data_IF_351225031222
#
_entry.id   IF_351225031222
#
_cell.length_a   1.000
_cell.length_b   1.000
_cell.length_c   1.000
_cell.angle_alpha   90.00
_cell.angle_beta   90.00
_cell.angle_gamma   90.00
#
_symmetry.space_group_name_H-M   'P 1'
#
loop_
_entity.id
_entity.type
_entity.pdbx_description
1 polymer ?
#
# COMPACT_ATOMS: atom_id res chain seq x y z
N UNK A 1 -1.79 -7.11 -8.37
CA UNK A 1 -3.27 -7.22 -8.24
C UNK A 1 -3.56 -8.42 -7.43
N UNK A 2 -3.53 -7.81 -6.09
CA UNK A 2 -4.09 -8.41 -4.67
C UNK A 2 -5.63 -8.68 -4.57
N UNK A 3 -6.40 -9.77 -4.16
CA UNK A 3 -7.60 -9.94 -3.92
C UNK A 3 -7.35 -10.03 -2.51
N UNK A 4 -8.43 -8.93 -1.76
CA UNK A 4 -8.20 -9.01 -0.60
C UNK A 4 -9.43 -8.73 0.01
N UNK A 5 -9.90 -8.81 1.36
CA UNK A 5 -11.06 -9.05 1.40
C UNK A 5 -11.42 -7.59 1.87
N UNK A 6 -12.54 -7.20 1.54
CA UNK A 6 -13.12 -5.85 2.16
C UNK A 6 -13.04 -5.14 3.69
N UNK A 7 -12.02 -4.30 4.05
CA UNK A 7 -11.71 -4.17 5.45
C UNK A 7 -10.65 -5.38 5.47
N UNK A 8 -9.78 -5.91 4.99
CA UNK A 8 -8.44 -6.11 5.52
C UNK A 8 -7.38 -5.20 5.71
N UNK A 9 -6.82 -5.05 7.22
CA UNK A 9 -5.99 -4.21 7.20
C UNK A 9 -4.41 -4.40 6.74
N UNK A 10 -3.92 -2.88 6.70
CA UNK A 10 -2.43 -2.57 5.67
C UNK A 10 -1.54 -3.98 6.37
N UNK A 11 -1.42 -4.22 7.44
CA UNK A 11 -0.52 -5.14 7.95
C UNK A 11 -0.65 -6.33 7.25
N UNK A 12 -2.23 -7.02 7.67
CA UNK A 12 -3.02 -8.17 7.16
C UNK A 12 -2.65 -8.44 5.69
N UNK A 13 -2.38 -7.24 5.23
CA UNK A 13 -2.49 -7.12 3.59
C UNK A 13 -0.87 -7.42 2.90
N UNK A 14 -0.16 -6.70 3.80
CA UNK A 14 1.10 -6.74 3.81
C UNK A 14 1.49 -8.38 3.82
N UNK A 15 1.09 -8.95 4.71
CA UNK A 15 1.06 -10.60 5.51
C UNK A 15 0.58 -11.06 4.20
N UNK A 16 -0.38 -11.04 4.06
CA UNK A 16 -0.81 -11.96 2.72
C UNK A 16 0.05 -11.76 1.43
N UNK A 17 0.71 -10.99 1.32
CA UNK A 17 2.02 -10.94 0.05
C UNK A 17 3.12 -11.95 0.78
N UNK A 18 3.52 -11.53 1.79
CA UNK A 18 4.64 -12.21 2.60
C UNK A 18 4.39 -12.09 3.81
N UNK A 19 4.91 -13.13 4.41
CA UNK A 19 5.12 -13.16 6.40
C UNK A 19 5.84 -12.04 6.73
N UNK A 20 6.87 -12.34 5.90
CA UNK A 20 8.08 -11.29 6.24
C UNK A 20 7.99 -9.81 6.24
N UNK A 21 7.04 -9.70 4.91
CA UNK A 21 6.76 -7.89 4.91
C UNK A 21 5.49 -7.57 5.78
N UNK A 22 4.55 -8.57 6.26
CA UNK A 22 3.97 -7.76 7.91
C UNK A 22 4.48 -8.12 8.80
N UNK A 23 5.92 -8.75 9.19
CA UNK A 23 6.26 -8.79 10.47
C UNK A 23 7.12 -7.19 10.00
N UNK A 24 7.93 -6.96 9.28
CA UNK A 24 8.56 -5.92 8.70
C UNK A 24 8.09 -4.60 8.65
N UNK A 25 6.89 -4.46 8.95
CA UNK A 25 5.78 -3.40 8.10
C UNK A 25 6.07 -2.22 8.72
N UNK A 26 6.61 -1.24 7.98
CA UNK A 26 6.70 0.36 8.78
C UNK A 26 5.36 0.89 8.18
N UNK A 27 5.41 0.95 7.21
CA UNK A 27 4.04 2.15 6.76
C UNK A 27 3.44 1.84 5.41
N UNK A 28 2.24 1.41 4.64
CA UNK A 28 1.60 2.11 3.39
C UNK A 28 1.11 3.16 2.99
N UNK A 29 2.01 3.33 1.75
CA UNK A 29 1.66 4.41 0.63
C UNK A 29 0.11 3.87 -0.18
N UNK A 30 -0.56 4.42 -0.40
CA UNK A 30 -1.77 3.81 -0.33
C UNK A 30 -2.26 5.36 -1.53
N UNK A 31 -2.89 4.72 -3.24
CA UNK A 31 -3.07 5.62 -4.07
C UNK A 31 -4.03 4.66 -4.79
N UNK A 32 -5.24 5.41 -5.91
CA UNK A 32 -6.20 5.20 -6.10
C UNK A 32 -5.51 4.54 -7.66
N UNK A 33 -6.14 3.97 -8.06
CA UNK A 33 -5.77 3.08 -9.35
C UNK A 33 -6.25 4.39 -10.52
N UNK A 34 -6.95 4.99 -10.46
CA UNK A 34 -7.11 6.78 -11.12
C UNK A 34 -6.02 7.24 -11.39
N UNK A 35 -5.16 7.54 -9.96
CA UNK A 35 -4.32 8.80 -9.64
C UNK A 35 -3.27 7.99 -10.44
N UNK A 36 -2.50 6.67 -10.39
CA UNK A 36 -1.72 6.05 -10.68
C UNK A 36 -1.89 6.08 -11.99
N UNK A 37 -2.82 6.19 -13.35
CA UNK A 37 -3.14 6.18 -14.44
C UNK A 37 -3.25 7.33 -15.18
N UNK A 38 -3.45 8.38 -14.13
CA UNK A 38 -3.61 9.92 -14.21
C UNK A 38 -1.56 10.49 -14.62
N UNK A 39 -0.92 9.59 -13.70
CA UNK A 39 0.41 9.89 -14.10
C UNK A 39 1.36 8.79 -14.67
N UNK A 40 0.89 7.95 -15.78
CA UNK A 40 1.69 7.19 -16.77
C UNK A 40 2.28 5.99 -15.55
N UNK A 41 1.32 5.67 -14.72
CA UNK A 41 1.95 4.67 -13.53
C UNK A 41 3.34 5.36 -12.90
N UNK A 42 3.75 6.26 -12.60
CA UNK A 42 4.93 6.78 -11.71
C UNK A 42 4.89 7.27 -10.52
N UNK A 43 4.96 6.08 -9.62
CA UNK A 43 5.17 6.58 -8.23
C UNK A 43 5.74 7.38 -7.68
N UNK A 44 7.06 7.77 -7.95
CA UNK A 44 7.55 9.24 -7.88
C UNK A 44 6.82 10.69 -7.96
N UNK A 45 6.05 10.69 -8.85
CA UNK A 45 5.21 11.71 -9.32
C UNK A 45 4.03 11.83 -8.94
N UNK A 46 3.27 10.75 -8.23
CA UNK A 46 2.25 10.55 -7.05
C UNK A 46 2.55 11.36 -5.41
N UNK A 47 3.78 10.65 -5.63
CA UNK A 47 4.01 11.16 -4.21
C UNK A 47 4.81 13.08 -4.58
N UNK A 48 5.19 13.17 -5.70
CA UNK A 48 5.46 14.94 -5.84
C UNK A 48 4.04 15.39 -6.07
N UNK A 49 2.94 14.70 -6.71
CA UNK A 49 1.50 15.81 -6.38
C UNK A 49 0.97 15.75 -5.00
N UNK A 50 1.56 14.95 -4.06
CA UNK A 50 0.76 15.32 -3.10
C UNK A 50 -0.42 13.65 -2.74
N UNK A 51 -0.32 13.02 -3.82
CA UNK A 51 -1.78 11.86 -4.07
C UNK A 51 -1.13 10.61 -3.30
N UNK A 52 -0.49 10.23 -2.83
CA UNK A 52 0.08 9.12 -2.34
C UNK A 52 -0.13 9.59 -0.73
N UNK A 53 -0.93 8.24 -0.06
CA UNK A 53 -1.58 8.85 1.39
C UNK A 53 -0.54 7.65 1.92
N UNK A 54 -0.04 8.33 2.99
CA UNK A 54 0.72 7.52 3.98
C UNK A 54 -0.20 7.09 5.52
N UNK A 55 -0.29 5.93 4.96
CA UNK A 55 -1.19 4.93 6.04
C UNK A 55 -0.45 3.75 7.37
N UNK A 56 -1.32 3.81 8.23
CA UNK A 56 -0.76 2.60 9.31
C UNK A 56 -1.32 1.56 9.03
N UNK A 57 -1.00 0.74 9.94
CA UNK A 57 -0.63 -0.89 10.05
C UNK A 57 -2.25 -0.82 10.33
N UNK A 58 -3.12 0.52 10.81
CA UNK A 58 -4.56 -0.11 11.34
C UNK A 58 -5.54 0.57 9.93
N UNK A 59 -4.58 0.99 8.61
CA UNK A 59 -5.83 1.15 7.98
C UNK A 59 -6.23 -0.03 7.07
N UNK A 60 -7.50 0.18 6.59
CA UNK A 60 -8.32 -0.60 6.24
C UNK A 60 -8.58 -0.35 4.07
N UNK A 61 -7.28 -1.71 3.87
CA UNK A 61 -7.48 -1.53 2.09
C UNK A 61 -9.04 -1.24 1.77
N UNK A 62 -9.15 -0.28 0.75
CA UNK A 62 -10.75 -0.58 -0.09
C UNK A 62 -9.86 -1.37 -1.64
N UNK A 63 -11.39 -1.67 -1.90
CA UNK A 63 -11.03 -2.32 -3.32
C UNK A 63 -11.02 -1.31 -4.63
N UNK A 64 -10.30 -1.44 -5.11
CA UNK A 64 -9.19 -0.73 -6.51
C UNK A 64 -8.16 0.01 -5.79
N UNK A 65 -7.65 0.36 -4.72
CA UNK A 65 -6.95 1.07 -4.22
C UNK A 65 -5.61 0.35 -4.41
N UNK A 66 -4.48 0.86 -4.64
CA UNK A 66 -3.23 0.40 -4.94
C UNK A 66 -2.01 0.76 -3.91
N UNK A 67 -1.76 -0.01 -2.87
CA UNK A 67 -1.12 0.08 -1.64
C UNK A 67 0.49 -0.53 -2.03
N UNK A 68 0.93 0.82 -1.72
CA UNK A 68 2.89 -0.12 -1.36
C UNK A 68 2.89 -0.09 -0.01
N UNK A 69 3.55 -1.33 0.22
CA UNK A 69 4.29 -1.41 1.97
C UNK A 69 5.55 -1.19 1.68
N UNK A 70 6.16 0.41 2.34
CA UNK A 70 7.10 0.18 3.09
C UNK A 70 7.60 -1.13 4.00
N UNK A 71 8.59 -1.87 4.29
CA UNK A 71 9.24 -2.73 5.25
C UNK A 71 10.38 -2.81 5.39
N UNK A 72 10.77 -3.29 6.66
CA UNK A 72 12.37 -3.98 6.73
C UNK A 72 12.59 -5.16 7.44
N UNK A 73 12.94 -5.67 6.62
CA UNK A 73 13.50 -6.84 7.83
C UNK A 73 15.03 -6.61 8.11
N UNK A 74 15.27 -6.06 8.95
CA UNK A 74 16.67 -6.07 10.04
C UNK A 74 16.68 -7.18 9.86
N UNK A 75 18.36 -7.78 10.01
CA UNK A 75 18.77 -9.14 10.12
C UNK A 75 18.80 -8.95 11.46
#
# INVERSE_FOLDING_TARGET
MLCLARGTRAQDAAGTVHSDIGRGFIRAEVNSYDELVAVDGSLPELRARGQLRLEGKDYLVRDGEICHFRFNVGR
#
